data_IF_433605722537
#
_entry.id   IF_433605722537
#
_cell.length_a   1.000
_cell.length_b   1.000
_cell.length_c   1.000
_cell.angle_alpha   90.00
_cell.angle_beta   90.00
_cell.angle_gamma   90.00
#
_symmetry.space_group_name_H-M   'P 1'
#
loop_
_entity.id
_entity.type
_entity.pdbx_description
1 polymer ?
#
# COMPACT_ATOMS: atom_id res chain seq x y z
N UNK A 1 13.11 -37.57 24.50
CA UNK A 1 12.27 -36.65 25.19
C UNK A 1 14.01 -35.84 25.57
N UNK A 2 14.14 -34.76 24.22
CA UNK A 2 15.26 -33.63 24.99
C UNK A 2 14.76 -32.31 25.07
N UNK A 3 15.76 -32.16 25.65
CA UNK A 3 15.28 -30.56 25.69
C UNK A 3 14.29 -29.42 24.88
N UNK A 4 13.64 -29.01 25.09
CA UNK A 4 12.80 -27.92 24.73
C UNK A 4 12.95 -26.58 25.10
N UNK A 5 14.01 -26.44 26.25
CA UNK A 5 13.79 -25.45 27.32
C UNK A 5 14.91 -24.16 26.85
N UNK A 6 16.07 -24.37 25.47
CA UNK A 6 17.03 -23.67 25.42
C UNK A 6 16.53 -22.44 24.06
N UNK A 7 15.51 -22.59 24.12
CA UNK A 7 14.81 -21.63 22.51
C UNK A 7 14.27 -20.35 23.64
N UNK A 8 15.05 -19.81 24.40
CA UNK A 8 14.73 -18.24 25.16
C UNK A 8 15.20 -17.35 23.95
N UNK A 9 13.60 -16.99 23.48
CA UNK A 9 13.02 -16.38 22.43
C UNK A 9 14.05 -14.72 22.65
N UNK A 10 15.08 -14.51 21.79
CA UNK A 10 15.97 -13.38 21.95
C UNK A 10 14.72 -12.44 20.82
N UNK A 11 13.44 -11.97 21.28
CA UNK A 11 12.83 -10.83 20.53
C UNK A 11 13.56 -10.01 20.09
N UNK A 12 13.53 -10.02 18.64
CA UNK A 12 14.74 -8.76 18.18
C UNK A 12 13.81 -7.54 18.35
N UNK A 13 14.44 -6.91 19.02
CA UNK A 13 13.71 -5.30 19.78
C UNK A 13 14.35 -4.12 18.69
N UNK A 14 13.60 -3.56 18.17
CA UNK A 14 13.66 -2.52 17.46
C UNK A 14 15.25 -1.86 18.18
N UNK A 15 16.37 -2.03 17.17
CA UNK A 15 17.37 -1.26 17.68
C UNK A 15 16.81 0.27 17.26
N UNK A 16 18.03 1.53 18.03
CA UNK A 16 17.55 2.76 17.89
C UNK A 16 17.74 3.20 16.53
N UNK A 17 18.61 2.46 15.88
CA UNK A 17 18.12 2.79 14.42
C UNK A 17 16.92 2.37 13.30
N UNK A 18 16.37 1.32 14.11
CA UNK A 18 14.86 0.64 13.51
C UNK A 18 14.27 2.35 14.03
N UNK A 19 13.83 2.49 14.89
CA UNK A 19 13.24 3.84 15.48
C UNK A 19 13.46 5.46 14.69
N UNK A 20 14.72 5.27 14.24
CA UNK A 20 15.62 6.53 13.84
C UNK A 20 14.73 6.44 11.96
N UNK A 21 15.08 5.40 11.38
CA UNK A 21 14.56 4.93 10.14
C UNK A 21 12.99 5.12 9.88
N UNK A 22 12.46 4.70 10.83
CA UNK A 22 10.68 4.61 10.56
C UNK A 22 10.14 6.19 11.19
N UNK A 23 10.89 6.70 11.71
CA UNK A 23 10.58 7.99 12.32
C UNK A 23 11.19 9.45 11.15
N UNK A 24 12.20 9.25 10.40
CA UNK A 24 12.74 9.13 9.41
C UNK A 24 11.65 9.38 7.93
N UNK A 25 11.31 8.25 7.64
CA UNK A 25 10.48 8.09 6.76
C UNK A 25 9.25 8.38 6.75
N UNK A 26 8.25 8.52 8.42
CA UNK A 26 7.17 9.53 9.06
C UNK A 26 7.64 10.90 8.52
N UNK A 27 8.67 11.62 8.79
CA UNK A 27 8.83 12.93 8.62
C UNK A 27 9.30 13.42 7.36
N UNK A 28 9.57 12.28 6.23
CA UNK A 28 10.44 13.08 5.15
C UNK A 28 8.43 12.89 4.17
N UNK A 29 7.84 11.90 4.79
CA UNK A 29 6.25 11.75 4.20
C UNK A 29 5.43 13.13 4.60
N UNK A 30 5.73 13.46 5.76
CA UNK A 30 5.22 14.80 6.14
C UNK A 30 5.17 15.81 5.50
N UNK A 31 6.99 16.03 5.28
CA UNK A 31 7.49 16.64 4.73
C UNK A 31 7.29 17.25 3.12
N UNK A 32 7.07 16.54 2.59
CA UNK A 32 6.95 16.27 0.92
C UNK A 32 5.53 16.91 1.57
N UNK A 33 5.05 16.42 2.33
CA UNK A 33 2.87 16.80 1.99
C UNK A 33 3.00 18.15 2.54
N UNK A 34 3.86 18.85 3.35
CA UNK A 34 4.06 19.85 4.01
C UNK A 34 4.80 20.73 2.64
N UNK A 35 5.76 20.61 2.61
CA UNK A 35 6.30 21.28 1.50
C UNK A 35 5.41 21.52 -0.15
N UNK A 36 4.25 20.42 -0.55
CA UNK A 36 3.50 20.43 -1.37
C UNK A 36 2.31 21.60 -0.82
N UNK A 37 1.29 21.28 0.29
CA UNK A 37 0.29 22.39 0.71
C UNK A 37 0.77 23.92 1.13
N UNK A 38 2.56 24.16 1.15
CA UNK A 38 3.09 25.32 1.32
C UNK A 38 3.20 25.98 -0.43
N UNK A 39 3.69 25.30 -0.58
CA UNK A 39 3.74 25.28 -2.36
C UNK A 39 2.57 26.40 -3.24
N UNK A 40 1.53 25.37 -2.31
CA UNK A 40 0.07 25.43 -3.43
C UNK A 40 -0.83 26.70 -2.75
N UNK A 41 -0.32 26.94 -1.72
CA UNK A 41 -0.68 28.16 -0.95
C UNK A 41 -0.56 29.36 -2.05
N UNK A 42 0.47 30.09 -2.48
CA UNK A 42 0.94 30.62 -3.24
C UNK A 42 0.27 30.44 -5.06
N UNK A 43 -0.17 29.52 -4.92
CA UNK A 43 -0.81 29.35 -6.58
C UNK A 43 -2.37 28.81 -6.25
N UNK A 44 -3.55 29.77 -5.90
CA UNK A 44 -4.89 29.30 -6.67
C UNK A 44 -5.60 28.69 -5.41
N UNK A 45 -6.86 29.17 -5.13
CA UNK A 45 -7.67 28.48 -3.79
C UNK A 45 -9.00 27.82 -4.81
N UNK A 46 -8.62 26.88 -6.02
CA UNK A 46 -9.73 26.37 -6.09
C UNK A 46 -10.04 24.68 -5.64
N UNK A 47 -11.37 24.32 -5.18
CA UNK A 47 -11.75 23.04 -5.10
C UNK A 47 -11.05 21.94 -5.78
N UNK A 48 -11.14 22.51 -7.33
CA UNK A 48 -10.70 21.07 -8.11
C UNK A 48 -9.72 20.75 -8.24
N UNK A 49 -8.69 21.95 -7.85
CA UNK A 49 -6.76 21.52 -8.03
C UNK A 49 -6.73 20.81 -6.76
N UNK A 50 -7.46 20.53 -5.54
CA UNK A 50 -7.75 19.61 -4.43
C UNK A 50 -7.63 18.26 -4.51
N UNK A 51 -8.96 18.27 -5.54
CA UNK A 51 -9.31 16.78 -6.00
C UNK A 51 -9.08 16.22 -7.25
N UNK A 52 -8.55 17.13 -7.72
CA UNK A 52 -7.84 16.77 -9.20
C UNK A 52 -6.44 16.26 -9.65
N UNK A 53 -6.04 17.21 -8.66
CA UNK A 53 -4.45 18.04 -8.41
C UNK A 53 -3.94 18.55 -9.45
N UNK A 54 -4.93 19.19 -10.30
CA UNK A 54 -4.81 20.09 -11.66
C UNK A 54 -4.82 19.03 -12.78
N UNK A 55 -5.15 18.20 -13.16
CA UNK A 55 -4.73 17.78 -14.38
C UNK A 55 -3.63 17.73 -15.28
N UNK A 56 -2.70 18.53 -14.68
CA UNK A 56 -1.39 18.40 -15.16
C UNK A 56 -0.26 17.59 -15.14
N UNK A 57 -0.53 16.62 -14.05
CA UNK A 57 0.29 15.55 -13.56
C UNK A 57 0.56 14.49 -14.12
N UNK A 58 2.21 14.31 -14.53
CA UNK A 58 2.85 13.45 -15.11
C UNK A 58 2.30 11.89 -14.91
N UNK A 59 1.85 11.08 -16.29
CA UNK A 59 1.30 9.88 -16.29
C UNK A 59 2.27 8.82 -15.06
N UNK A 60 3.73 8.54 -15.31
CA UNK A 60 4.71 7.82 -14.01
C UNK A 60 4.29 8.33 -12.62
N UNK A 61 4.34 9.00 -12.00
CA UNK A 61 3.65 9.36 -10.79
C UNK A 61 2.58 8.62 -10.56
N UNK A 62 1.39 9.51 -11.33
CA UNK A 62 0.31 9.00 -11.58
C UNK A 62 -0.28 7.74 -11.26
N UNK A 63 0.62 6.86 -12.26
CA UNK A 63 0.59 5.10 -12.10
C UNK A 63 1.43 4.69 -11.07
N UNK A 64 2.33 5.20 -10.26
CA UNK A 64 3.13 4.69 -9.30
C UNK A 64 2.04 5.25 -7.77
N UNK A 65 1.82 6.09 -7.89
CA UNK A 65 0.15 6.41 -6.74
C UNK A 65 -0.97 5.43 -6.93
N UNK A 66 -1.29 5.23 -8.23
CA UNK A 66 -2.18 3.56 -8.40
C UNK A 66 -1.81 2.58 -8.04
N UNK A 67 -0.02 2.30 -8.24
CA UNK A 67 0.39 0.98 -7.53
C UNK A 67 0.53 0.69 -6.30
N UNK A 68 0.90 1.95 -5.13
CA UNK A 68 0.85 1.84 -4.27
C UNK A 68 -0.26 1.98 -3.26
N UNK A 69 -1.69 2.85 -3.94
CA UNK A 69 -2.54 2.71 -3.45
C UNK A 69 -3.29 1.21 -3.47
N UNK A 70 -2.95 0.47 -4.14
CA UNK A 70 -2.95 -0.85 -4.03
C UNK A 70 -2.24 -1.68 -3.43
N UNK A 71 -0.76 -1.42 -3.05
CA UNK A 71 0.02 -1.99 -2.32
C UNK A 71 -0.49 -1.66 -0.27
N UNK A 72 -0.94 -2.72 0.19
CA UNK A 72 -1.72 -2.65 1.47
C UNK A 72 -0.44 -3.20 2.50
N UNK A 73 -0.60 -2.97 4.04
CA UNK A 73 0.39 -3.83 4.34
C UNK A 73 -0.25 -4.97 4.69
N UNK A 74 -1.32 -5.20 4.60
CA UNK A 74 -2.09 -6.63 4.51
C UNK A 74 -1.43 -7.77 3.51
N UNK A 75 -1.53 -6.85 2.60
CA UNK A 75 -0.85 -7.71 0.89
C UNK A 75 0.33 -7.97 0.94
N UNK A 76 1.36 -6.69 1.62
CA UNK A 76 2.66 -6.95 1.56
C UNK A 76 3.03 -8.23 2.52
N UNK A 77 2.31 -8.43 3.47
CA UNK A 77 2.19 -9.90 4.37
C UNK A 77 1.71 -10.71 4.44
N UNK A 78 0.40 -11.10 3.78
CA UNK A 78 -0.60 -11.79 3.22
C UNK A 78 0.23 -12.71 1.92
N UNK A 79 0.65 -11.87 1.24
CA UNK A 79 1.12 -12.44 -0.50
C UNK A 79 2.50 -13.02 0.04
N UNK A 80 3.44 -12.99 0.45
CA UNK A 80 4.59 -14.13 0.57
C UNK A 80 4.00 -15.46 1.77
N UNK A 81 2.58 -14.98 2.54
CA UNK A 81 2.15 -16.09 3.15
C UNK A 81 1.76 -17.04 2.22
N UNK A 82 1.03 -16.51 1.48
CA UNK A 82 -0.14 -17.09 0.37
C UNK A 82 0.97 -17.74 -0.70
N UNK A 83 2.24 -17.38 -1.37
CA UNK A 83 3.10 -17.77 -1.81
C UNK A 83 3.77 -19.22 -1.13
N UNK A 84 4.05 -19.41 -0.06
CA UNK A 84 5.13 -19.91 0.76
C UNK A 84 3.31 -21.44 1.29
N UNK A 85 2.52 -21.12 1.16
CA UNK A 85 1.25 -22.09 1.67
C UNK A 85 1.39 -22.84 -0.28
N UNK A 86 0.73 -21.80 -0.60
CA UNK A 86 0.52 -22.42 -1.99
C UNK A 86 1.49 -22.44 -3.42
N UNK A 87 2.44 -21.95 -3.24
CA UNK A 87 3.67 -22.29 -4.20
C UNK A 87 3.14 -21.00 -5.60
N UNK A 88 4.02 -21.71 -6.74
CA UNK A 88 3.59 -20.99 -7.67
C UNK A 88 2.02 -20.97 -8.08
N UNK A 89 1.39 -21.32 -7.85
CA UNK A 89 -0.18 -21.05 -8.04
C UNK A 89 -0.46 -19.93 -8.13
N UNK A 90 0.19 -19.36 -7.28
CA UNK A 90 -0.38 -18.33 -6.81
C UNK A 90 -0.32 -16.95 -7.95
N UNK A 91 0.27 -17.29 -8.68
CA UNK A 91 1.57 -16.57 -9.98
C UNK A 91 -0.15 -16.55 -11.14
N UNK A 92 -1.21 -17.10 -11.02
CA UNK A 92 -2.81 -17.35 -11.66
C UNK A 92 -3.22 -16.30 -11.12
N UNK A 93 -3.51 -16.16 -9.88
CA UNK A 93 -4.09 -14.77 -9.45
C UNK A 93 -3.06 -13.41 -9.65
N UNK A 94 -2.05 -12.97 -9.85
CA UNK A 94 -1.48 -12.40 -10.17
C UNK A 94 -1.70 -11.78 -12.08
N UNK A 95 -1.42 -12.83 -12.46
CA UNK A 95 -1.94 -12.93 -13.85
C UNK A 95 -3.24 -12.54 -14.20
N UNK A 96 -4.28 -12.96 -13.30
CA UNK A 96 -5.54 -12.79 -13.07
C UNK A 96 -6.09 -11.12 -12.99
N UNK A 97 -5.14 -10.68 -11.76
CA UNK A 97 -5.25 -9.51 -11.62
C UNK A 97 -4.84 -8.05 -12.70
N UNK A 98 -3.51 -8.77 -13.30
CA UNK A 98 -2.86 -8.03 -14.41
C UNK A 98 -3.67 -7.74 -15.45
N UNK A 99 -4.05 -8.91 -16.33
CA UNK A 99 -5.29 -9.09 -17.40
C UNK A 99 -6.61 -8.20 -16.23
N UNK A 100 -6.93 -8.34 -15.69
CA UNK A 100 -8.35 -7.13 -15.29
C UNK A 100 -7.99 -6.02 -15.14
N UNK A 101 -6.53 -5.52 -14.95
CA UNK A 101 -5.99 -4.06 -15.05
C UNK A 101 -5.87 -3.54 -16.29
N UNK A 102 -5.64 -4.36 -16.72
CA UNK A 102 -5.26 -3.75 -18.49
C UNK A 102 -6.79 -3.77 -19.29
N UNK A 103 -7.78 -5.14 -18.91
CA UNK A 103 -9.01 -4.73 -18.99
C UNK A 103 -9.70 -3.23 -19.03
N UNK A 104 -9.45 -2.82 -17.72
CA UNK A 104 -10.22 -1.77 -17.16
C UNK A 104 -9.65 -0.70 -17.87
N UNK A 105 -8.42 -0.56 -17.95
CA UNK A 105 -7.65 0.24 -18.66
C UNK A 105 -8.30 0.47 -19.62
N UNK A 106 -8.19 -0.31 -20.82
CA UNK A 106 -8.47 0.07 -22.04
C UNK A 106 -10.24 0.30 -22.29
N UNK A 107 -10.85 -0.47 -21.40
CA UNK A 107 -12.57 0.14 -21.51
C UNK A 107 -12.94 1.72 -21.20
N UNK A 108 -12.62 1.43 -19.95
CA UNK A 108 -13.31 2.35 -18.42
C UNK A 108 -12.21 3.50 -18.69
N UNK A 109 -11.14 3.76 -19.15
CA UNK A 109 -10.36 4.49 -18.62
C UNK A 109 -10.54 5.81 -19.79
N UNK A 110 -10.95 5.55 -21.03
CA UNK A 110 -11.32 6.48 -22.05
C UNK A 110 -12.74 7.20 -21.94
N UNK A 111 -13.50 5.84 -21.31
CA UNK A 111 -14.82 6.54 -20.79
C UNK A 111 -15.02 7.77 -19.85
N UNK A 112 -14.19 7.41 -19.15
CA UNK A 112 -14.01 7.98 -17.41
C UNK A 112 -13.39 9.87 -18.36
N UNK A 113 -12.46 9.20 -18.88
CA UNK A 113 -11.56 10.52 -19.31
C UNK A 113 -12.29 11.29 -20.17
N UNK A 114 -13.03 10.92 -21.15
CA UNK A 114 -13.92 11.69 -21.99
C UNK A 114 -15.27 12.39 -21.13
N UNK A 115 -15.46 12.00 -20.32
CA UNK A 115 -16.39 12.33 -20.22
C UNK A 115 -16.19 13.70 -18.52
N UNK A 116 -15.16 13.36 -17.94
CA UNK A 116 -14.48 15.03 -17.73
C UNK A 116 -14.75 14.51 -16.09
N UNK A 117 -15.56 13.66 -15.54
CA UNK A 117 -15.70 13.39 -14.06
C UNK A 117 -14.58 13.49 -13.38
N UNK A 118 -15.28 13.72 -11.59
CA UNK A 118 -14.07 14.09 -11.11
C UNK A 118 -14.19 12.76 -9.97
N UNK A 119 -15.59 11.63 -10.17
CA UNK A 119 -15.98 10.96 -9.08
C UNK A 119 -16.56 9.80 -10.01
N UNK A 120 -15.79 8.77 -10.03
CA UNK A 120 -17.01 7.52 -10.33
C UNK A 120 -18.02 7.48 -10.25
N UNK A 121 -18.62 7.72 -8.68
CA UNK A 121 -20.16 8.19 -8.36
C UNK A 121 -20.81 9.11 -9.25
N UNK A 122 -19.91 10.11 -9.82
CA UNK A 122 -21.15 11.37 -10.62
C UNK A 122 -21.47 10.53 -12.09
N UNK A 123 -20.74 9.30 -12.36
CA UNK A 123 -20.90 8.55 -13.61
C UNK A 123 -22.54 7.56 -13.35
N UNK A 124 -22.27 7.37 -12.07
CA UNK A 124 -23.74 6.63 -11.44
C UNK A 124 -25.16 7.70 -11.82
N UNK A 125 -25.00 8.96 -11.32
CA UNK A 125 -25.83 10.11 -11.80
C UNK A 125 -25.98 10.33 -12.80
N UNK A 126 -25.06 10.54 -13.74
CA UNK A 126 -25.76 10.71 -14.96
C UNK A 126 -26.35 9.67 -15.74
N UNK A 127 -26.02 8.27 -15.31
CA UNK A 127 -26.73 7.35 -15.75
C UNK A 127 -28.05 6.82 -15.32
N UNK A 128 -28.18 6.91 -13.88
CA UNK A 128 -28.98 6.55 -13.34
C UNK A 128 -29.79 7.17 -12.32
N UNK A 129 -29.35 8.33 -12.14
CA UNK A 129 -29.94 9.40 -11.13
C UNK A 129 -29.22 9.75 -9.68
N UNK A 130 -30.19 10.68 -9.61
CA UNK A 130 -29.56 11.24 -8.06
C UNK A 130 -29.03 9.82 -7.02
N UNK A 131 -30.28 9.13 -6.22
CA UNK A 131 -30.33 8.00 -5.83
C UNK A 131 -29.46 6.94 -6.01
N UNK A 132 -29.04 6.18 -7.01
CA UNK A 132 -27.94 5.08 -7.10
C UNK A 132 -26.32 5.99 -7.27
N UNK A 133 -26.39 7.67 -7.23
CA UNK A 133 -25.28 8.28 -6.42
C UNK A 133 -25.27 8.30 -5.23
N UNK A 134 -26.16 8.64 -4.37
CA UNK A 134 -26.20 8.29 -2.95
C UNK A 134 -25.92 7.15 -2.74
N UNK A 135 -26.76 6.17 -3.37
CA UNK A 135 -26.29 4.76 -2.46
C UNK A 135 -25.00 3.98 -2.95
N UNK A 136 -24.34 4.50 -4.38
CA UNK A 136 -23.33 3.90 -4.47
C UNK A 136 -21.82 4.85 -3.77
N UNK A 137 -22.54 5.55 -3.60
CA UNK A 137 -21.44 6.93 -2.63
C UNK A 137 -21.23 6.10 -1.01
N UNK A 138 -22.44 5.78 -0.14
CA UNK A 138 -22.73 4.98 0.71
C UNK A 138 -22.32 4.49 0.58
N UNK A 139 -22.23 3.33 0.42
CA UNK A 139 -21.70 1.88 -0.44
C UNK A 139 -20.12 1.95 -0.15
N UNK A 140 -19.74 2.76 -0.95
CA UNK A 140 -18.14 3.44 -1.19
C UNK A 140 -17.61 3.83 -0.07
N UNK A 141 -17.95 4.57 0.83
CA UNK A 141 -17.34 5.10 1.96
C UNK A 141 -17.73 4.27 3.43
N UNK A 142 -18.92 3.58 3.41
CA UNK A 142 -18.94 2.54 4.39
C UNK A 142 -17.49 0.91 3.97
N UNK A 143 -17.39 0.72 2.84
CA UNK A 143 -16.12 -0.14 2.04
C UNK A 143 -15.07 0.23 2.96
N UNK A 144 -15.01 1.44 2.11
CA UNK A 144 -13.23 2.51 2.59
C UNK A 144 -12.95 2.57 3.47
N UNK A 145 -14.21 3.06 4.66
CA UNK A 145 -14.00 3.12 6.59
C UNK A 145 -13.43 1.45 7.10
N UNK A 146 -14.27 0.42 6.49
CA UNK A 146 -14.12 -0.81 7.13
C UNK A 146 -12.38 -1.28 6.70
N UNK A 147 -12.20 -1.11 4.95
CA UNK A 147 -11.20 -1.33 4.62
C UNK A 147 -9.71 -1.02 5.13
N UNK A 148 -10.21 0.90 5.27
CA UNK A 148 -8.94 1.76 5.83
C UNK A 148 -8.59 1.26 7.53
N UNK A 149 -9.71 0.91 8.30
CA UNK A 149 -9.64 0.25 9.70
C UNK A 149 -8.51 -1.27 9.68
N UNK A 150 -8.92 -2.21 8.92
CA UNK A 150 -8.37 -3.19 9.05
C UNK A 150 -6.96 -2.86 8.46
N UNK A 151 -6.37 -2.20 7.21
CA UNK A 151 -5.07 -1.72 6.88
C UNK A 151 -4.42 -1.03 7.59
N UNK A 152 -4.82 -0.33 8.75
CA UNK A 152 -4.33 0.30 9.28
C UNK A 152 -3.44 -0.46 10.76
N UNK A 153 -4.85 -1.46 11.05
CA UNK A 153 -4.49 -2.46 12.20
C UNK A 153 -3.01 -3.48 11.89
N UNK A 154 -3.16 -3.63 10.57
CA UNK A 154 -1.73 -4.28 10.52
C UNK A 154 -0.39 -4.29 10.84
N UNK A 155 0.33 -2.97 10.48
CA UNK A 155 1.31 -2.65 10.74
C UNK A 155 1.70 -2.00 12.60
N UNK A 156 0.45 -1.68 12.62
CA UNK A 156 0.06 -1.57 14.67
C UNK A 156 0.26 -2.80 15.34
N UNK A 157 -0.40 -3.88 15.12
CA UNK A 157 -0.03 -5.26 15.00
C UNK A 157 1.81 -5.69 14.98
N UNK A 158 2.22 -5.54 14.06
CA UNK A 158 3.41 -6.04 13.72
C UNK A 158 4.39 -4.99 14.74
N UNK A 159 4.00 -3.67 14.93
CA UNK A 159 4.87 -2.44 15.62
C UNK A 159 4.69 -3.00 17.08
N UNK A 160 3.67 -3.16 17.57
CA UNK A 160 3.56 -3.56 19.16
C UNK A 160 3.87 -5.01 19.20
N UNK A 161 3.97 -5.90 18.46
CA UNK A 161 4.55 -7.39 18.26
C UNK A 161 6.48 -6.79 18.67
N UNK A 162 7.00 -5.95 18.00
CA UNK A 162 8.05 -5.63 17.79
C UNK A 162 8.95 -5.21 18.36
N UNK A 163 8.35 -3.66 19.07
CA UNK A 163 8.68 -2.80 19.94
C UNK A 163 7.89 -3.20 21.31
N UNK A 164 6.85 -3.93 21.89
CA UNK A 164 6.12 -4.05 23.13
C UNK A 164 5.50 -2.70 23.30
N UNK A 165 5.01 -1.61 22.44
CA UNK A 165 4.10 -0.59 22.75
C UNK A 165 2.62 -0.98 22.35
N UNK A 166 2.11 0.15 23.62
CA UNK A 166 0.69 -0.16 23.31
C UNK A 166 0.31 0.09 22.41
N UNK A 167 -0.41 -1.07 21.48
CA UNK A 167 -1.22 -1.20 20.18
C UNK A 167 -2.37 -0.31 19.74
N UNK A 168 -2.85 0.72 20.58
CA UNK A 168 -4.08 1.92 20.27
C UNK A 168 -3.03 2.88 20.21
N UNK A 169 -2.22 3.28 21.30
CA UNK A 169 -1.23 4.45 21.40
C UNK A 169 -0.44 4.69 19.72
N UNK A 170 -0.06 3.63 19.35
CA UNK A 170 0.57 3.69 17.89
C UNK A 170 -0.50 3.34 16.66
N UNK A 171 -1.97 3.10 16.95
CA UNK A 171 -2.68 3.10 15.91
C UNK A 171 -3.20 4.62 15.43
N UNK A 172 -3.50 5.13 16.86
CA UNK A 172 -4.35 6.76 17.23
C UNK A 172 -3.07 7.42 16.57
N UNK A 173 -1.90 7.24 16.95
CA UNK A 173 -0.90 8.46 16.18
C UNK A 173 -0.68 8.21 15.01
N UNK A 174 -0.20 7.49 14.86
CA UNK A 174 -0.35 6.94 13.43
C UNK A 174 -1.20 7.12 12.25
N UNK A 175 -2.47 7.50 12.55
CA UNK A 175 -4.06 7.49 11.94
C UNK A 175 -4.06 9.22 11.93
N UNK A 176 -3.63 9.70 13.14
CA UNK A 176 -4.05 11.18 13.18
C UNK A 176 -2.89 11.79 12.30
N UNK A 177 -1.14 11.40 12.47
CA UNK A 177 -0.37 12.27 11.74
C UNK A 177 -0.42 11.59 10.02
N UNK A 178 -1.14 10.20 9.46
CA UNK A 178 -1.79 10.21 8.40
C UNK A 178 -2.54 11.19 7.72
N UNK A 179 -3.63 11.30 8.68
CA UNK A 179 -5.24 12.31 8.57
C UNK A 179 -4.33 13.77 8.14
N UNK A 180 -3.63 14.12 8.98
CA UNK A 180 -2.67 15.49 9.28
C UNK A 180 -2.58 16.48 7.87
N UNK A 181 -1.24 14.91 7.62
CA UNK A 181 -0.77 15.00 6.38
C UNK A 181 -1.62 14.70 5.05
N UNK A 182 -2.45 14.45 5.00
CA UNK A 182 -3.54 14.00 3.79
C UNK A 182 -4.17 15.22 3.17
N UNK A 183 -5.28 16.04 4.73
CA UNK A 183 -5.78 16.91 4.70
C UNK A 183 -5.12 18.12 4.69
N UNK A 184 -4.11 18.28 5.09
CA UNK A 184 -3.39 19.90 4.40
C UNK A 184 -3.03 19.61 3.16
N UNK A 185 -1.98 18.30 2.66
CA UNK A 185 -1.24 18.24 1.23
C UNK A 185 -2.54 18.10 -0.11
N UNK A 186 -4.05 17.61 -0.03
CA UNK A 186 -4.51 17.38 -1.04
C UNK A 186 -3.72 16.39 -1.93
N UNK A 187 -4.37 15.90 -3.39
CA UNK A 187 -4.34 14.65 -3.94
C UNK A 187 -3.03 14.62 -4.75
N UNK A 188 -2.16 15.92 -4.97
CA UNK A 188 -1.15 15.99 -5.69
C UNK A 188 0.21 15.73 -4.45
N UNK A 189 -0.19 16.33 -3.20
CA UNK A 189 0.74 15.90 -2.20
C UNK A 189 0.93 14.09 -1.53
N UNK A 190 -0.31 13.58 -1.67
CA UNK A 190 -0.02 12.15 -1.64
C UNK A 190 0.29 11.74 -2.85
N UNK A 191 0.14 11.68 -4.39
CA UNK A 191 1.34 10.79 -5.11
C UNK A 191 1.92 10.97 -5.51
N UNK A 192 2.76 12.12 -4.68
CA UNK A 192 4.20 12.53 -4.35
C UNK A 192 4.35 11.58 -3.74
N UNK A 193 3.86 11.56 -2.31
CA UNK A 193 4.14 10.89 -0.98
C UNK A 193 4.51 9.25 -1.32
N UNK A 194 3.47 8.80 -2.27
CA UNK A 194 2.94 7.45 -2.73
C UNK A 194 4.24 6.90 -3.66
N UNK A 195 4.96 7.87 -4.76
CA UNK A 195 6.07 7.40 -5.17
C UNK A 195 6.83 7.86 -4.34
N UNK A 196 7.51 8.19 -3.19
CA UNK A 196 8.52 8.01 -2.09
C UNK A 196 8.09 6.75 -1.62
N UNK A 197 6.84 6.20 -1.45
CA UNK A 197 6.91 5.29 -0.30
C UNK A 197 6.85 3.88 -1.21
N UNK A 198 6.45 3.74 -2.40
CA UNK A 198 7.14 2.45 -3.31
C UNK A 198 8.19 2.35 -3.68
N UNK A 199 8.94 3.80 -3.40
CA UNK A 199 10.59 3.40 -3.92
C UNK A 199 11.33 3.28 -2.48
N UNK A 200 10.72 3.37 -1.02
CA UNK A 200 11.69 2.71 -0.44
C UNK A 200 10.77 1.45 -0.16
N UNK A 201 9.75 0.91 0.04
CA UNK A 201 9.13 -0.09 -0.20
C UNK A 201 9.94 -1.54 -1.02
N UNK A 202 9.90 -0.60 -2.62
CA UNK A 202 10.54 -2.03 -3.38
C UNK A 202 12.34 -1.95 -2.84
N UNK A 203 13.02 -1.11 -2.12
CA UNK A 203 14.25 -1.15 -1.93
C UNK A 203 14.44 -2.26 -0.88
N UNK A 204 13.22 -2.04 0.33
CA UNK A 204 13.23 -3.13 1.07
C UNK A 204 12.90 -4.54 0.39
N UNK A 205 11.85 -4.60 0.22
CA UNK A 205 11.82 -5.72 -0.47
C UNK A 205 13.12 -6.58 -1.77
N UNK A 206 13.75 -5.81 -2.33
CA UNK A 206 15.27 -6.08 -2.44
C UNK A 206 16.42 -6.54 -1.76
N UNK A 207 16.02 -5.66 -0.79
CA UNK A 207 16.98 -5.95 0.56
C UNK A 207 16.84 -7.23 0.84
N UNK A 208 15.59 -7.23 0.86
CA UNK A 208 14.74 -9.02 1.98
C UNK A 208 15.06 -10.06 1.21
N UNK A 209 14.99 -9.66 -0.46
CA UNK A 209 15.31 -10.80 -1.49
C UNK A 209 17.04 -11.33 -1.10
N UNK A 210 17.40 -10.46 -1.14
CA UNK A 210 18.98 -11.03 -1.78
C UNK A 210 19.50 -11.29 -0.57
N UNK A 211 19.25 -10.81 1.29
CA UNK A 211 19.98 -11.31 2.20
C UNK A 211 19.25 -12.92 2.18
N UNK A 212 17.97 -12.66 1.98
CA UNK A 212 17.24 -14.27 2.26
C UNK A 212 17.79 -15.32 1.16
N UNK A 213 18.20 -14.81 0.18
CA UNK A 213 19.09 -15.92 -1.03
C UNK A 213 20.39 -15.69 -0.36
N UNK A 214 21.12 -14.98 0.24
CA UNK A 214 21.89 -15.54 0.82
C UNK A 214 22.46 -16.23 2.25
N UNK A 215 21.52 -15.88 2.32
CA UNK A 215 21.06 -16.97 3.91
C UNK A 215 20.81 -17.93 3.68
N UNK A 216 20.12 -18.49 2.80
CA UNK A 216 20.06 -20.04 2.11
C UNK A 216 21.53 -20.81 1.53
N UNK A 217 22.23 -19.43 1.07
CA UNK A 217 22.97 -20.54 0.13
C UNK A 217 23.37 -20.03 -1.11
N UNK A 218 22.36 -19.04 -1.71
CA UNK A 218 22.47 -19.01 -2.73
C UNK A 218 21.24 -19.54 -3.69
N UNK A 219 21.09 -18.56 -5.02
CA UNK A 219 19.34 -18.82 -5.62
C UNK A 219 19.16 -19.78 -5.96
N UNK A 220 20.49 -21.15 -6.42
CA UNK A 220 20.20 -22.25 -6.60
C UNK A 220 19.77 -23.19 -5.19
N UNK A 221 19.84 -22.74 -4.12
CA UNK A 221 19.28 -23.80 -3.41
C UNK A 221 17.82 -23.16 -3.00
N UNK A 222 17.76 -21.70 -2.90
CA UNK A 222 16.41 -21.65 -3.18
C UNK A 222 14.97 -22.04 -3.72
N UNK A 223 15.52 -22.19 -4.74
CA UNK A 223 14.96 -23.18 -5.88
C UNK A 223 15.28 -24.60 -6.03
N UNK A 224 16.19 -25.10 -5.30
CA UNK A 224 15.84 -26.41 -4.75
C UNK A 224 14.93 -26.88 -3.89
N UNK A 225 14.86 -26.15 -2.97
CA UNK A 225 14.08 -25.82 -1.40
C UNK A 225 12.41 -25.97 -1.63
N UNK A 226 12.39 -24.41 -2.64
CA UNK A 226 10.98 -24.49 -3.35
C UNK A 226 10.85 -25.62 -4.50
N UNK A 227 11.26 -26.46 -4.86
CA UNK A 227 10.83 -27.84 -5.38
C UNK A 227 10.87 -28.94 -4.87
N UNK A 228 11.45 -29.11 -3.65
CA UNK A 228 11.53 -30.12 -2.86
C UNK A 228 10.03 -30.01 -1.77
N UNK A 229 9.65 -28.49 -2.03
CA UNK A 229 8.62 -28.46 -0.97
C UNK A 229 7.52 -28.11 -1.56
N UNK A 230 7.41 -29.06 -3.36
CA UNK A 230 6.43 -28.89 -3.83
C UNK A 230 5.81 -27.44 -4.65
N UNK A 231 6.56 -26.65 -4.00
CA UNK A 231 6.01 -24.93 -4.65
C UNK A 231 5.78 -25.03 -5.70
N UNK A 232 6.77 -25.45 -6.83
CA UNK A 232 6.96 -25.27 -7.68
C UNK A 232 6.00 -26.22 -8.49
N UNK A 233 5.16 -27.07 -8.29
CA UNK A 233 4.53 -27.47 -9.19
C UNK A 233 2.93 -26.93 -9.43
N UNK A 234 2.82 -27.19 -11.03
CA UNK A 234 1.22 -26.68 -11.67
C UNK A 234 0.09 -27.27 -11.50
N UNK A 235 -0.08 -28.46 -11.26
CA UNK A 235 -0.48 -29.91 -11.93
C UNK A 235 -1.27 -30.18 -10.78
N UNK A 236 -0.99 -30.19 -9.98
CA UNK A 236 -2.12 -30.88 -8.62
C UNK A 236 -2.58 -29.31 -7.66
#
# INVERSE_FOLDING_TARGET
MKDTSDIKTARPSFVLADYAVFSLMLLVSVLIGLFQALKKSTRQGKVDDFFTGGRKMPAVPVGLSLCASFMSAVQVLGVPSEAYLYGMKFLYMCLGQTFSSLITAYLFLPVFYKLGITSTNQYLQMRFGRGMQLLGSFQFLVATLLYTGVVILAPALILNQATGLNMWASLFSTGAICTFYTTLGGMKAVIWTDVFQIIVMLAGFIAIFIHGTVLVGGPAKVLEIANNGSRINFDE
#
